data_IF_359941386224
#
_entry.id   IF_359941386224
#
_cell.length_a   1.000
_cell.length_b   1.000
_cell.length_c   1.000
_cell.angle_alpha   90.00
_cell.angle_beta   90.00
_cell.angle_gamma   90.00
#
_symmetry.space_group_name_H-M   'P 1'
#
loop_
_entity.id
_entity.type
_entity.pdbx_description
1 polymer ?
#
# COMPACT_ATOMS: atom_id res chain seq x y z
N UNK A 1 20.62 -6.48 16.46
CA UNK A 1 20.78 -6.85 15.14
C UNK A 1 19.57 -7.00 14.68
N UNK A 2 19.21 -5.66 13.31
CA UNK A 2 18.49 -6.62 13.14
C UNK A 2 18.07 -7.27 11.74
N UNK A 3 17.34 -8.30 11.80
CA UNK A 3 17.53 -9.18 10.70
C UNK A 3 17.36 -9.02 9.56
N UNK A 4 18.04 -8.97 8.66
CA UNK A 4 17.41 -8.73 7.58
C UNK A 4 16.17 -9.54 6.88
N UNK A 5 15.26 -8.61 6.24
CA UNK A 5 13.72 -9.14 5.85
C UNK A 5 14.25 -10.31 4.57
N UNK A 6 13.42 -11.58 4.85
CA UNK A 6 13.63 -12.46 4.42
C UNK A 6 13.82 -12.14 2.51
N UNK A 7 14.52 -12.03 1.52
CA UNK A 7 14.33 -11.16 0.44
C UNK A 7 13.54 -12.25 -0.58
N UNK A 8 12.59 -11.56 -1.47
CA UNK A 8 11.50 -12.22 -2.06
C UNK A 8 12.55 -13.38 -3.08
N UNK A 9 11.45 -14.15 -3.52
CA UNK A 9 12.35 -14.85 -5.25
C UNK A 9 12.93 -13.65 -5.64
N UNK A 10 13.79 -14.08 -6.78
CA UNK A 10 14.06 -13.12 -7.31
C UNK A 10 12.67 -12.34 -8.34
N UNK A 11 13.24 -11.25 -7.92
CA UNK A 11 11.86 -10.41 -8.94
C UNK A 11 11.67 -10.68 -10.34
N UNK A 12 10.31 -11.52 -11.37
CA UNK A 12 10.62 -11.73 -12.39
C UNK A 12 10.57 -10.40 -13.27
N UNK A 13 10.15 -9.67 -12.78
CA UNK A 13 9.76 -8.15 -13.36
C UNK A 13 11.47 -7.11 -13.83
N UNK A 14 12.10 -8.03 -13.00
CA UNK A 14 13.62 -7.11 -13.43
C UNK A 14 14.85 -8.38 -14.26
N UNK A 15 14.23 -9.12 -13.91
CA UNK A 15 14.84 -10.59 -14.52
C UNK A 15 14.56 -10.41 -16.21
N UNK A 16 15.94 -10.38 -16.81
CA UNK A 16 16.22 -10.83 -18.57
C UNK A 16 15.65 -12.15 -18.60
N UNK A 17 15.42 -13.70 -17.77
CA UNK A 17 14.96 -14.47 -18.43
C UNK A 17 13.29 -14.60 -18.39
N UNK A 18 12.78 -13.50 -18.02
CA UNK A 18 11.38 -13.07 -18.31
C UNK A 18 10.65 -12.24 -18.96
N UNK A 19 10.84 -12.16 -20.00
CA UNK A 19 10.47 -11.64 -21.33
C UNK A 19 9.04 -11.52 -21.98
N UNK A 20 8.87 -10.87 -21.61
CA UNK A 20 7.23 -10.14 -22.20
C UNK A 20 6.18 -10.46 -21.27
N UNK A 21 6.67 -10.00 -20.15
CA UNK A 21 5.71 -10.07 -19.16
C UNK A 21 5.11 -8.42 -18.66
N UNK A 22 3.52 -8.54 -18.60
CA UNK A 22 2.81 -7.25 -18.46
C UNK A 22 3.28 -6.94 -16.86
N UNK A 23 4.30 -6.05 -16.38
CA UNK A 23 4.77 -6.67 -15.20
C UNK A 23 4.21 -4.89 -14.06
N UNK A 24 3.34 -5.22 -13.02
CA UNK A 24 2.65 -4.57 -12.26
C UNK A 24 3.62 -3.34 -11.65
N UNK A 25 2.95 -2.24 -11.09
CA UNK A 25 3.74 -1.17 -10.44
C UNK A 25 2.96 -0.26 -9.85
N UNK A 26 3.36 -0.16 -8.72
CA UNK A 26 2.43 0.93 -7.78
C UNK A 26 3.50 1.80 -7.11
N UNK A 27 2.90 2.81 -7.61
CA UNK A 27 3.45 4.23 -7.01
C UNK A 27 2.35 4.84 -5.82
N UNK A 28 3.29 5.13 -4.99
CA UNK A 28 2.87 5.76 -4.02
C UNK A 28 2.80 7.56 -3.42
N UNK A 29 1.41 8.24 -3.77
CA UNK A 29 1.10 9.60 -3.80
C UNK A 29 1.96 10.20 -2.61
N UNK A 30 2.33 11.61 -2.45
CA UNK A 30 3.14 12.30 -1.53
C UNK A 30 1.60 12.65 -0.20
N UNK A 31 2.03 12.33 0.74
CA UNK A 31 0.68 12.93 2.01
C UNK A 31 0.07 13.89 1.30
N UNK A 32 -0.90 14.11 1.40
CA UNK A 32 -2.30 14.78 1.28
C UNK A 32 -2.98 15.32 2.05
N UNK A 33 -4.08 16.10 2.51
CA UNK A 33 -5.20 16.11 3.46
C UNK A 33 -5.06 15.81 4.70
N UNK A 34 -4.17 16.96 5.21
CA UNK A 34 -3.93 16.29 6.57
C UNK A 34 -4.82 17.13 7.86
N UNK A 35 -5.03 16.16 8.93
CA UNK A 35 -6.15 17.11 9.63
C UNK A 35 -5.75 16.04 11.08
N UNK A 36 -5.84 17.16 11.98
CA UNK A 36 -5.40 17.25 13.82
C UNK A 36 -6.48 16.38 14.28
N UNK A 37 -6.51 15.04 15.22
CA UNK A 37 -7.57 14.39 15.69
C UNK A 37 -6.76 13.57 16.93
N UNK A 38 -7.73 13.11 17.50
CA UNK A 38 -7.87 12.39 18.62
C UNK A 38 -8.30 11.00 18.74
N UNK A 39 -7.56 10.04 19.06
CA UNK A 39 -7.92 8.67 19.03
C UNK A 39 -7.83 7.83 20.14
N UNK A 40 -8.32 7.41 21.06
CA UNK A 40 -8.26 7.09 22.41
C UNK A 40 -7.40 7.83 22.89
N UNK A 41 -7.60 9.11 23.50
CA UNK A 41 -6.80 10.23 23.73
C UNK A 41 -5.78 10.09 23.25
N UNK A 42 -5.02 9.95 22.34
CA UNK A 42 -3.40 10.33 21.63
C UNK A 42 -3.70 11.42 20.48
N UNK A 43 -2.94 12.29 20.60
CA UNK A 43 -2.98 13.47 19.46
C UNK A 43 -2.76 12.47 18.28
N UNK A 44 -3.32 12.49 17.15
CA UNK A 44 -2.80 11.77 15.55
C UNK A 44 -2.87 12.79 14.66
N UNK A 45 -2.17 12.61 13.57
CA UNK A 45 -2.12 13.43 12.17
C UNK A 45 -3.09 12.61 11.56
N UNK A 46 -4.06 12.89 10.87
CA UNK A 46 -5.17 12.10 9.87
C UNK A 46 -4.47 12.41 8.66
N UNK A 47 -4.08 11.78 7.40
CA UNK A 47 -3.96 12.05 6.03
C UNK A 47 -4.53 11.01 5.10
N UNK A 48 -4.94 11.75 4.35
CA UNK A 48 -5.28 10.82 2.59
C UNK A 48 -3.89 9.93 2.11
N UNK A 49 -4.42 8.98 1.88
CA UNK A 49 -3.08 7.98 1.06
C UNK A 49 -3.59 7.54 -0.55
N UNK A 50 -2.78 7.37 -1.42
CA UNK A 50 -3.66 6.49 -2.65
C UNK A 50 -2.26 5.59 -3.23
N UNK A 51 -2.98 4.34 -3.29
CA UNK A 51 -1.94 3.56 -4.11
C UNK A 51 -2.28 3.77 -5.39
N UNK A 52 -1.28 4.10 -6.30
CA UNK A 52 -1.46 4.03 -7.54
C UNK A 52 -1.19 2.87 -8.65
N UNK A 53 -2.03 2.08 -9.49
CA UNK A 53 -1.52 1.10 -10.49
C UNK A 53 -0.55 1.84 -11.37
N UNK A 54 0.23 1.96 -11.74
CA UNK A 54 1.14 2.80 -12.99
C UNK A 54 1.95 1.67 -14.15
N UNK A 55 1.59 0.19 -13.75
CA UNK A 55 2.61 -0.54 -14.46
C UNK A 55 2.02 -1.18 -15.54
N UNK A 56 2.81 -1.71 -16.44
CA UNK A 56 2.25 -2.63 -17.74
C UNK A 56 0.99 -3.97 -17.59
N UNK A 57 0.60 -3.95 -16.22
CA UNK A 57 0.15 -5.09 -16.13
C UNK A 57 -1.01 -4.98 -14.44
N UNK A 58 -1.75 -5.65 -14.13
CA UNK A 58 -2.76 -4.54 -12.94
C UNK A 58 -1.63 -5.88 -12.09
N UNK A 59 -1.58 -4.88 -10.60
CA UNK A 59 -1.05 -5.96 -9.02
C UNK A 59 -2.49 -6.69 -9.10
N UNK A 60 -2.26 -7.96 -9.29
CA UNK A 60 -3.02 -9.02 -8.92
C UNK A 60 -2.55 -10.00 -7.87
N UNK A 61 -3.11 -10.10 -6.74
CA UNK A 61 -2.32 -11.27 -5.82
C UNK A 61 -4.05 -12.18 -5.52
N UNK A 62 -3.14 -13.31 -5.68
CA UNK A 62 -4.46 -14.52 -5.13
C UNK A 62 -3.80 -15.31 -4.23
N UNK A 63 -4.88 -15.58 -3.44
CA UNK A 63 -4.65 -16.12 -2.06
C UNK A 63 -5.54 -17.57 -1.83
N UNK A 64 -4.72 -18.17 -1.27
CA UNK A 64 -5.69 -19.62 -0.88
C UNK A 64 -5.04 -19.45 1.09
N UNK A 65 -6.46 -19.64 1.39
CA UNK A 65 -5.98 -20.45 2.74
C UNK A 65 -5.17 -21.43 3.43
N UNK A 66 -4.65 -21.14 4.27
CA UNK A 66 -3.54 -22.05 4.99
C UNK A 66 -3.81 -22.20 6.03
N UNK A 67 -4.35 -21.13 6.90
CA UNK A 67 -4.58 -20.97 8.49
C UNK A 67 -5.85 -20.74 8.74
N UNK A 68 -6.33 -20.46 9.63
CA UNK A 68 -7.88 -19.50 9.83
C UNK A 68 -7.48 -18.08 10.07
N UNK A 69 -7.99 -17.31 9.19
CA UNK A 69 -8.21 -16.02 8.88
C UNK A 69 -6.67 -15.79 8.44
N UNK A 70 -6.18 -16.48 7.57
CA UNK A 70 -4.83 -15.79 6.96
C UNK A 70 -4.50 -16.82 5.87
N UNK A 71 -4.52 -16.35 4.94
CA UNK A 71 -3.45 -16.51 3.28
C UNK A 71 -2.38 -16.25 2.82
N UNK A 72 -1.56 -17.74 2.20
CA UNK A 72 -0.35 -16.73 1.73
C UNK A 72 -0.33 -16.12 0.21
N UNK A 73 -0.28 -15.38 -0.51
CA UNK A 73 -0.55 -14.71 -1.58
C UNK A 73 0.62 -15.51 -2.72
N UNK A 74 -0.13 -15.43 -4.06
CA UNK A 74 0.99 -15.60 -4.57
C UNK A 74 0.21 -14.23 -5.71
N UNK A 75 1.29 -14.11 -6.54
CA UNK A 75 1.15 -12.98 -7.56
C UNK A 75 1.11 -13.24 -8.80
N UNK A 76 0.01 -12.47 -9.35
CA UNK A 76 -0.55 -13.37 -10.92
C UNK A 76 0.10 -12.14 -11.84
N UNK A 77 1.14 -12.34 -13.02
CA UNK A 77 1.33 -11.59 -13.94
C UNK A 77 1.40 -11.79 -15.52
N UNK A 78 0.65 -11.04 -15.93
CA UNK A 78 0.06 -11.48 -17.33
C UNK A 78 1.01 -11.30 -18.14
N UNK A 79 0.68 -12.18 -19.14
CA UNK A 79 2.23 -12.01 -20.56
C UNK A 79 1.46 -11.27 -21.52
N UNK A 80 2.48 -10.76 -22.53
CA UNK A 80 1.83 -9.83 -23.65
C UNK A 80 1.22 -10.51 -24.72
N UNK A 81 1.84 -12.11 -24.63
CA UNK A 81 1.28 -12.85 -25.52
C UNK A 81 -0.34 -13.65 -25.55
N UNK A 82 -0.79 -13.47 -24.07
CA UNK A 82 -1.78 -13.61 -23.58
C UNK A 82 -1.36 -14.83 -22.13
N UNK A 83 -2.62 -15.02 -21.35
CA UNK A 83 -2.17 -15.97 -20.64
C UNK A 83 -1.67 -15.09 -19.44
N UNK A 84 -1.18 -16.02 -18.15
CA UNK A 84 -0.46 -15.06 -17.04
C UNK A 84 0.17 -16.67 -15.95
N UNK A 85 0.95 -15.86 -15.20
CA UNK A 85 2.27 -16.89 -14.24
C UNK A 85 1.49 -16.38 -13.13
N UNK A 86 1.54 -17.60 -12.33
CA UNK A 86 1.40 -17.15 -10.99
C UNK A 86 3.19 -17.90 -10.30
N UNK A 87 3.84 -16.43 -9.56
CA UNK A 87 4.91 -16.20 -8.82
C UNK A 87 4.72 -15.91 -7.12
N UNK A 88 5.62 -17.23 -6.70
CA UNK A 88 5.62 -17.13 -5.16
C UNK A 88 5.55 -15.72 -4.55
N UNK A 89 5.32 -15.62 -3.71
CA UNK A 89 5.39 -14.15 -3.00
C UNK A 89 5.94 -14.43 -1.76
N UNK A 90 6.17 -13.63 -0.57
CA UNK A 90 5.97 -13.69 0.66
C UNK A 90 4.47 -12.99 1.65
N UNK A 91 4.23 -12.19 0.22
CA UNK A 91 3.10 -11.53 1.01
C UNK A 91 1.95 -12.55 1.34
N UNK A 92 1.25 -11.82 2.60
CA UNK A 92 -0.18 -12.03 2.95
C UNK A 92 -1.25 -12.11 3.03
N UNK A 93 -2.18 -12.20 3.06
CA UNK A 93 -3.81 -11.41 3.25
C UNK A 93 -4.29 -11.96 4.79
N UNK A 94 -4.94 -11.21 5.57
CA UNK A 94 -5.52 -11.48 6.69
C UNK A 94 -6.62 -11.12 6.90
N UNK A 95 -7.92 -11.83 7.31
CA UNK A 95 -9.15 -11.09 8.15
C UNK A 95 -8.94 -10.29 9.03
N UNK A 96 -8.99 -8.57 8.56
CA UNK A 96 -9.51 -7.48 9.34
C UNK A 96 -11.02 -6.85 9.69
N UNK A 97 -11.05 -7.16 11.40
CA UNK A 97 -12.23 -6.52 11.59
C UNK A 97 -12.07 -4.89 11.60
N UNK A 98 -13.11 -4.38 11.06
CA UNK A 98 -13.03 -3.16 11.31
C UNK A 98 -14.35 -2.63 12.40
N UNK A 99 -14.39 -1.61 13.61
CA UNK A 99 -15.20 -1.29 13.85
C UNK A 99 -16.18 -0.73 13.44
N UNK A 100 -17.51 -1.20 13.49
CA UNK A 100 -18.85 -0.71 12.83
C UNK A 100 -19.10 -0.96 10.97
N UNK A 101 -17.56 -1.48 10.77
CA UNK A 101 -18.04 -2.13 9.60
C UNK A 101 -18.03 -3.30 8.92
N UNK A 102 -17.51 -3.97 10.13
CA UNK A 102 -17.42 -5.65 9.67
C UNK A 102 -16.16 -5.86 8.90
N UNK A 103 -15.81 -7.31 8.84
CA UNK A 103 -14.62 -7.89 8.43
C UNK A 103 -14.34 -8.13 6.88
N UNK A 104 -12.95 -7.84 6.58
CA UNK A 104 -12.54 -8.00 5.41
C UNK A 104 -10.93 -8.29 4.74
N UNK A 105 -11.13 -9.11 3.80
CA UNK A 105 -9.93 -9.81 3.44
C UNK A 105 -8.78 -8.78 3.32
N UNK A 106 -7.53 -8.23 3.57
CA UNK A 106 -7.03 -7.30 3.44
C UNK A 106 -5.14 -7.41 3.20
N UNK A 107 -4.51 -6.87 1.88
CA UNK A 107 -2.94 -7.67 2.40
C UNK A 107 -2.17 -6.97 3.25
N UNK A 108 -1.96 -7.14 4.18
CA UNK A 108 -1.00 -6.58 4.97
C UNK A 108 0.53 -6.58 4.98
N UNK A 109 0.67 -5.18 5.68
CA UNK A 109 1.42 -4.46 5.06
C UNK A 109 1.77 -3.79 3.98
N UNK A 110 0.50 -4.03 3.14
CA UNK A 110 0.51 -3.06 1.36
C UNK A 110 0.83 -2.25 1.66
N UNK A 111 0.82 -1.04 2.67
CA UNK A 111 1.60 0.42 2.94
C UNK A 111 1.38 0.52 4.27
N UNK A 112 2.27 1.63 4.78
CA UNK A 112 2.45 2.01 5.80
C UNK A 112 2.95 3.95 5.45
N UNK A 113 3.05 4.31 6.73
CA UNK A 113 2.64 5.94 6.74
C UNK A 113 3.92 6.14 7.75
N UNK A 114 4.89 6.78 7.65
CA UNK A 114 6.04 7.00 8.69
C UNK A 114 6.42 8.14 8.94
N UNK A 115 6.80 8.37 10.17
CA UNK A 115 7.44 9.80 10.50
C UNK A 115 8.62 9.98 11.08
N UNK A 116 9.50 10.63 10.17
CA UNK A 116 10.78 11.01 10.43
C UNK A 116 11.46 12.32 10.89
N UNK A 117 12.22 12.51 11.80
CA UNK A 117 12.75 13.56 12.05
C UNK A 117 13.58 13.86 10.75
N UNK A 118 13.57 15.60 10.39
CA UNK A 118 14.52 16.36 9.63
C UNK A 118 15.65 16.99 10.05
N UNK A 119 15.89 17.55 9.75
CA UNK A 119 17.47 18.41 9.79
C UNK A 119 16.99 19.54 9.26
N UNK A 120 17.70 20.92 9.22
CA UNK A 120 17.23 22.41 8.82
C UNK A 120 17.23 22.41 7.08
N UNK A 121 17.61 21.55 6.44
CA UNK A 121 17.22 21.34 5.09
C UNK A 121 16.31 20.37 4.51
N UNK A 122 15.41 20.07 5.93
CA UNK A 122 14.42 18.65 4.85
C UNK A 122 14.76 17.39 5.15
N UNK A 123 15.86 17.00 5.48
CA UNK A 123 16.52 15.94 4.87
C UNK A 123 16.23 14.80 5.94
N UNK A 124 15.58 13.64 5.85
CA UNK A 124 15.11 12.36 6.76
C UNK A 124 16.30 12.39 7.82
N UNK A 125 16.66 12.16 8.98
CA UNK A 125 17.13 11.63 9.82
C UNK A 125 17.01 10.28 10.41
N UNK A 126 16.08 10.44 11.39
CA UNK A 126 15.86 8.97 11.99
C UNK A 126 14.21 9.14 11.85
N UNK A 127 13.68 7.62 12.12
CA UNK A 127 12.44 7.37 12.47
C UNK A 127 11.78 7.60 13.62
N UNK A 128 10.44 8.11 13.68
CA UNK A 128 9.81 8.62 15.23
C UNK A 128 8.88 7.67 15.48
N UNK A 129 8.13 7.90 14.48
CA UNK A 129 6.54 6.82 14.97
C UNK A 129 6.15 6.31 13.50
N UNK A 130 5.32 5.32 13.62
CA UNK A 130 5.07 4.87 12.35
C UNK A 130 3.53 4.27 12.40
N UNK A 131 2.75 4.56 11.47
CA UNK A 131 1.05 4.18 11.57
C UNK A 131 0.73 2.99 12.09
N UNK A 132 -0.19 3.34 12.45
CA UNK A 132 -1.18 1.41 12.99
C UNK A 132 -1.81 0.77 11.90
N UNK A 133 -1.98 1.96 10.77
CA UNK A 133 -2.51 1.06 10.04
C UNK A 133 -1.78 0.88 8.26
N UNK A 134 -1.98 -1.04 8.51
CA UNK A 134 -1.15 -1.36 7.84
C UNK A 134 -1.87 -2.83 6.90
N UNK A 135 -2.81 -2.74 6.70
CA UNK A 135 -3.69 -3.35 6.01
C UNK A 135 -4.39 -2.43 5.05
N UNK A 136 -4.95 -3.21 3.68
CA UNK A 136 -5.10 -2.44 2.60
C UNK A 136 -6.05 -3.21 2.08
N UNK A 137 -7.34 -3.05 0.78
CA UNK A 137 -7.86 -3.74 0.14
C UNK A 137 -7.19 -4.08 -0.97
N UNK A 138 -5.93 -3.32 -2.02
CA UNK A 138 -6.19 -3.38 -2.69
C UNK A 138 -7.11 -3.59 -4.26
N UNK A 139 -7.82 -2.14 -4.54
CA UNK A 139 -8.79 -2.23 -5.27
C UNK A 139 -8.93 -1.30 -5.79
N UNK A 140 -10.02 -1.65 -7.08
CA UNK A 140 -10.22 -0.38 -8.39
C UNK A 140 -11.05 0.91 -7.69
N UNK A 141 -10.65 1.33 -6.41
CA UNK A 141 -11.41 2.46 -6.25
C UNK A 141 -11.99 3.60 -6.85
N UNK A 142 -10.65 4.24 -7.58
CA UNK A 142 -11.10 5.60 -8.26
C UNK A 142 -9.94 5.40 -9.59
N UNK A 143 -10.15 5.85 -10.85
CA UNK A 143 -9.97 5.88 -12.47
C UNK A 143 -9.26 7.38 -12.14
N UNK A 144 -7.98 7.07 -11.28
CA UNK A 144 -6.99 8.85 -11.56
C UNK A 144 -6.11 8.52 -12.86
N UNK A 145 -5.93 7.68 -13.19
CA UNK A 145 -5.03 7.73 -14.53
C UNK A 145 -5.17 6.52 -15.51
N UNK A 146 -6.65 7.68 -16.24
CA UNK A 146 -7.61 7.15 -17.18
C UNK A 146 -6.65 6.71 -18.51
N UNK A 147 -5.54 7.45 -18.89
CA UNK A 147 -4.87 7.62 -20.38
C UNK A 147 -4.09 6.30 -20.52
N UNK A 148 -3.58 5.76 -19.03
CA UNK A 148 -2.68 5.03 -19.00
C UNK A 148 -2.78 3.41 -20.19
N UNK A 149 -2.11 2.94 -20.89
CA UNK A 149 -2.71 1.57 -21.93
C UNK A 149 -3.17 0.72 -20.98
N UNK A 150 -4.35 0.29 -21.80
CA UNK A 150 -4.71 -1.00 -21.32
C UNK A 150 -5.96 -1.07 -19.51
N UNK A 151 -5.68 0.56 -19.63
CA UNK A 151 -6.60 1.02 -18.15
C UNK A 151 -8.00 0.40 -18.05
N UNK A 152 -8.54 -0.27 -17.71
CA UNK A 152 -10.33 -0.81 -18.04
C UNK A 152 -10.83 0.39 -17.11
N UNK A 153 -11.96 0.37 -18.02
CA UNK A 153 -13.06 1.85 -17.79
C UNK A 153 -14.11 1.63 -17.03
N UNK A 154 -14.09 -0.13 -16.06
CA UNK A 154 -14.94 -0.19 -15.34
C UNK A 154 -13.89 -1.07 -14.54
N UNK A 155 -13.80 -0.65 -12.87
CA UNK A 155 -13.48 -2.34 -11.77
C UNK A 155 -13.30 -3.41 -12.13
N UNK A 156 -11.99 -3.88 -12.45
CA UNK A 156 -12.36 -5.14 -12.03
C UNK A 156 -12.35 -5.92 -10.86
N UNK A 157 -11.42 -5.24 -9.98
CA UNK A 157 -10.95 -5.49 -8.38
C UNK A 157 -11.49 -4.52 -7.71
N UNK A 158 -13.27 -4.85 -7.54
CA UNK A 158 -14.05 -4.08 -6.77
C UNK A 158 -13.82 -4.08 -5.13
N UNK A 159 -14.92 -4.02 -4.42
CA UNK A 159 -14.44 -3.99 -3.25
C UNK A 159 -14.17 -5.44 -2.58
N UNK A 160 -13.14 -5.50 -0.96
CA UNK A 160 -12.26 -6.33 -0.50
C UNK A 160 -13.68 -8.05 -0.53
N UNK A 161 -13.45 -8.65 -0.60
CA UNK A 161 -14.09 -10.14 0.37
C UNK A 161 -14.57 -9.76 1.94
N UNK A 162 -15.56 -9.41 2.19
CA UNK A 162 -16.28 -9.62 3.39
C UNK A 162 -16.26 -11.23 4.12
N UNK A 163 -16.77 -12.33 3.15
CA UNK A 163 -17.18 -13.64 3.76
C UNK A 163 -15.55 -14.09 4.61
N UNK A 164 -15.59 -14.56 6.16
CA UNK A 164 -14.32 -15.05 6.64
C UNK A 164 -14.27 -16.49 6.22
N UNK A 165 -15.29 -16.94 5.38
CA UNK A 165 -15.48 -18.18 5.53
C UNK A 165 -14.56 -18.70 3.89
N UNK A 166 -14.50 -18.29 3.01
CA UNK A 166 -13.92 -17.82 1.85
C UNK A 166 -12.06 -18.86 1.33
N UNK A 167 -12.36 -19.61 0.81
CA UNK A 167 -11.18 -20.51 1.03
C UNK A 167 -10.44 -20.08 -0.27
N UNK A 168 -10.59 -18.78 -0.89
CA UNK A 168 -9.92 -18.05 -1.43
C UNK A 168 -10.00 -16.68 -1.82
N UNK A 169 -9.02 -15.65 -2.09
CA UNK A 169 -9.91 -14.69 -2.38
C UNK A 169 -8.36 -13.66 -3.08
N UNK A 170 -9.16 -13.03 -3.90
CA UNK A 170 -8.22 -12.11 -5.51
C UNK A 170 -8.09 -10.64 -4.57
N UNK A 171 -7.42 -10.09 -4.45
CA UNK A 171 -7.42 -8.34 -4.37
C UNK A 171 -6.20 -8.09 -5.29
N UNK A 172 -6.56 -6.68 -6.13
CA UNK A 172 -5.68 -6.06 -6.74
C UNK A 172 -6.33 -4.99 -7.28
N UNK A 173 -5.31 -3.85 -8.14
CA UNK A 173 -5.71 -2.84 -8.43
C UNK A 173 -5.34 -2.58 -10.27
N UNK A 174 -6.24 -2.40 -10.73
CA UNK A 174 -6.27 -2.68 -12.18
C UNK A 174 -5.18 -1.52 -12.60
N UNK A 175 -4.61 -1.10 -14.23
CA UNK A 175 -3.73 -0.09 -14.51
C UNK A 175 -4.63 1.07 -14.71
N UNK A 176 -4.02 1.97 -14.36
CA UNK A 176 -4.74 3.10 -13.89
C UNK A 176 -5.60 3.41 -12.70
N UNK A 177 -6.17 2.46 -12.16
CA UNK A 177 -6.90 2.97 -10.71
C UNK A 177 -5.86 2.78 -10.02
N UNK A 178 -6.39 3.45 -8.77
CA UNK A 178 -6.22 3.98 -7.12
C UNK A 178 -6.60 2.97 -6.11
N UNK A 179 -6.12 2.53 -4.88
CA UNK A 179 -6.67 2.54 -3.93
C UNK A 179 -6.54 3.40 -2.84
N UNK A 180 -7.56 4.49 -2.91
CA UNK A 180 -7.73 5.78 -2.56
C UNK A 180 -7.68 5.28 -0.89
N UNK A 181 -7.44 5.53 0.21
CA UNK A 181 -7.76 5.69 1.92
C UNK A 181 -7.75 7.03 2.36
N UNK A 182 -9.21 7.52 2.62
CA UNK A 182 -9.22 8.89 2.66
C UNK A 182 -8.74 9.22 4.17
N UNK A 183 -8.01 9.97 4.87
CA UNK A 183 -7.90 10.91 6.35
C UNK A 183 -8.61 10.34 6.95
N UNK A 184 -10.31 10.53 7.19
CA UNK A 184 -11.30 10.31 8.09
C UNK A 184 -11.28 8.31 8.48
N UNK A 185 -10.48 7.49 7.52
CA UNK A 185 -11.00 6.40 7.63
C UNK A 185 -10.34 5.94 9.20
N UNK A 186 -10.90 4.27 9.36
CA UNK A 186 -10.60 3.87 10.76
C UNK A 186 -9.04 3.64 10.56
N UNK A 187 -7.69 3.59 11.68
CA UNK A 187 -6.46 4.05 12.10
C UNK A 187 -5.77 4.80 10.86
N UNK A 188 -6.45 5.37 10.22
CA UNK A 188 -5.73 6.23 8.93
C UNK A 188 -5.13 7.59 9.80
N UNK A 189 -4.11 7.11 10.85
CA UNK A 189 -3.55 8.47 10.61
C UNK A 189 -1.91 7.54 11.64
N UNK A 190 -1.02 8.01 11.53
CA UNK A 190 0.37 8.46 12.62
C UNK A 190 -0.13 9.25 14.09
N UNK A 191 0.54 8.49 14.84
CA UNK A 191 0.67 9.00 16.43
C UNK A 191 1.58 10.17 16.58
N UNK A 192 1.01 11.21 16.88
CA UNK A 192 1.95 12.94 16.84
C UNK A 192 1.96 13.17 18.19
N UNK A 193 1.60 12.33 19.26
CA UNK A 193 1.57 12.71 21.04
C UNK A 193 2.83 13.33 21.57
N UNK A 194 3.10 14.85 21.91
CA UNK A 194 3.93 14.67 22.54
C UNK A 194 4.79 15.60 21.46
N UNK A 195 4.64 15.31 20.31
CA UNK A 195 5.57 16.15 19.15
C UNK A 195 5.56 17.15 18.54
N UNK A 196 6.37 18.18 18.71
CA UNK A 196 6.67 19.36 17.81
C UNK A 196 7.44 19.67 17.07
N UNK A 197 7.33 20.35 16.19
CA UNK A 197 8.65 20.83 14.90
C UNK A 197 8.59 20.49 13.42
N UNK A 198 9.52 20.46 12.99
CA UNK A 198 9.61 19.61 11.34
C UNK A 198 9.84 18.61 11.66
N UNK A 199 8.82 17.82 10.56
CA UNK A 199 9.08 16.37 10.59
C UNK A 199 8.62 16.05 9.02
N UNK A 200 9.60 15.26 7.90
CA UNK A 200 9.07 14.61 7.23
C UNK A 200 7.82 13.27 7.41
N UNK A 201 6.36 13.74 6.75
CA UNK A 201 5.63 12.31 6.61
C UNK A 201 5.84 11.97 5.58
N UNK A 202 6.25 10.62 5.01
CA UNK A 202 6.26 9.46 4.33
C UNK A 202 5.47 8.63 4.00
N UNK A 203 4.36 8.35 3.38
CA UNK A 203 3.94 7.06 2.84
C UNK A 203 4.96 5.80 1.92
N UNK A 204 4.50 4.81 2.09
CA UNK A 204 5.02 3.49 1.64
C UNK A 204 4.45 2.51 1.19
N UNK A 205 4.36 2.29 -0.14
CA UNK A 205 3.29 0.91 -0.39
C UNK A 205 4.46 -0.11 -0.51
N UNK A 206 3.57 -1.33 -0.33
CA UNK A 206 4.62 -2.32 0.01
C UNK A 206 6.26 -2.46 0.62
N UNK A 207 6.32 -2.11 2.00
CA UNK A 207 7.47 -1.60 2.67
C UNK A 207 7.99 -2.69 2.96
N UNK A 208 7.87 -4.34 2.38
CA UNK A 208 8.27 -5.24 2.84
C UNK A 208 8.75 -5.89 1.88
N UNK A 209 8.63 -5.41 0.87
CA UNK A 209 9.16 -5.38 -0.76
C UNK A 209 8.54 -6.89 -1.03
N UNK A 210 7.47 -7.30 -1.03
CA UNK A 210 6.84 -8.73 -1.03
C UNK A 210 6.14 -8.78 -2.34
N UNK A 211 5.90 -7.33 -2.55
CA UNK A 211 5.01 -8.17 -4.44
C UNK A 211 5.83 -7.61 -5.49
N UNK A 212 6.12 -7.87 -6.57
CA UNK A 212 6.64 -7.71 -7.69
C UNK A 212 6.72 -6.73 -8.64
N UNK A 213 7.59 -5.84 -8.58
CA UNK A 213 6.95 -4.56 -9.40
C UNK A 213 7.95 -4.39 -10.22
N UNK A 214 7.62 -3.81 -11.65
CA UNK A 214 8.84 -2.99 -12.81
C UNK A 214 9.38 -1.83 -12.13
N UNK A 215 9.47 -1.38 -10.80
CA UNK A 215 9.86 0.03 -10.21
C UNK A 215 9.43 -0.10 -8.96
N UNK A 216 10.97 -0.75 -8.05
CA UNK A 216 10.61 -0.02 -6.63
C UNK A 216 10.83 1.10 -6.02
N UNK A 217 11.26 2.05 -7.07
CA UNK A 217 11.78 3.56 -6.98
C UNK A 217 10.82 4.46 -6.64
N UNK A 218 9.99 4.11 -6.80
CA UNK A 218 8.28 5.25 -6.77
C UNK A 218 7.38 4.65 -5.74
N UNK A 219 7.57 3.56 -4.49
CA UNK A 219 6.99 3.11 -3.89
C UNK A 219 7.04 4.24 -2.60
N UNK A 220 7.45 5.20 -2.55
CA UNK A 220 7.70 5.88 -1.22
C UNK A 220 7.81 7.68 -1.97
N UNK A 221 6.71 7.99 -1.10
CA UNK A 221 6.62 9.44 -1.24
C UNK A 221 6.51 10.57 0.38
N UNK A 222 7.24 11.46 0.15
CA UNK A 222 7.34 12.33 1.27
C UNK A 222 6.53 13.46 1.12
N UNK A 223 5.94 14.31 2.35
CA UNK A 223 5.71 16.07 2.46
C UNK A 223 6.33 16.09 3.99
N UNK A 224 6.63 17.76 4.18
CA UNK A 224 7.24 18.38 5.16
C UNK A 224 5.88 18.78 6.16
N UNK A 225 6.07 18.80 7.26
CA UNK A 225 4.61 18.90 8.19
C UNK A 225 5.39 19.59 9.40
N UNK A 226 4.52 20.62 10.11
CA UNK A 226 5.15 20.76 11.10
C UNK A 226 3.78 20.76 12.25
N UNK A 227 4.41 20.07 13.37
CA UNK A 227 3.62 19.39 14.24
C UNK A 227 4.03 20.47 15.59
N UNK A 228 2.70 20.89 15.82
CA UNK A 228 1.92 20.13 16.36
C UNK A 228 0.20 20.37 15.84
N UNK A 229 0.57 21.35 14.49
CA UNK A 229 -0.27 21.93 14.22
C UNK A 229 -0.73 21.07 12.44
N UNK A 230 -0.09 20.20 12.26
CA UNK A 230 -0.39 19.15 11.09
C UNK A 230 -0.33 19.56 9.72
N UNK A 231 0.14 21.02 9.52
CA UNK A 231 0.33 21.51 8.62
C UNK A 231 1.32 21.03 7.35
N UNK A 232 0.95 20.75 6.07
CA UNK A 232 1.72 20.43 4.97
C UNK A 232 2.65 22.04 4.53
N UNK A 233 3.94 21.93 4.91
CA UNK A 233 4.65 22.96 4.32
C UNK A 233 4.75 22.65 2.79
N UNK A 234 4.54 23.89 2.42
CA UNK A 234 5.07 23.77 0.56
C UNK A 234 6.31 24.59 0.33
#
# INVERSE_FOLDING_TARGET
MLAAPAAADVDPCVQAEWTGLRCPDLAMTAPAETAIDSFYGRRVLRTTSSIDSVGAGPMEIVGRKYAPLLIHAQQRIYKVDGGSILFKTHATIRFKRIPGQGGYWKLRDAARMELWSVNSKGRQLKLVRTSVKQHYCLRDLERTLPKLPHSPKTAVYPACNKNPATNRVTLGTSIGWSDIYPAPYYEQFVDITGLSGTFALVHIVDPENVLFESNETNNASRSIVQLPAGTIVR
#
